data_IF_089911757745
#
_entry.id   IF_089911757745
#
_cell.length_a   1.000
_cell.length_b   1.000
_cell.length_c   1.000
_cell.angle_alpha   90.00
_cell.angle_beta   90.00
_cell.angle_gamma   90.00
#
_symmetry.space_group_name_H-M   'P 1'
#
loop_
_entity.id
_entity.type
_entity.pdbx_description
1 polymer ?
#
# COMPACT_ATOMS: atom_id res chain seq x y z
N UNK A 1 16.17 -19.87 -21.73
CA UNK A 1 14.76 -19.65 -21.33
C UNK A 1 14.71 -18.44 -20.81
N UNK A 2 13.39 -17.91 -21.06
CA UNK A 2 13.30 -16.36 -19.90
C UNK A 2 12.99 -16.98 -19.16
N UNK A 3 14.34 -16.46 -17.57
CA UNK A 3 13.61 -16.06 -16.80
C UNK A 3 12.88 -15.22 -16.06
N UNK A 4 11.58 -16.02 -15.07
CA UNK A 4 10.66 -15.05 -14.99
C UNK A 4 10.48 -14.96 -13.07
N UNK A 5 9.81 -14.16 -12.84
CA UNK A 5 9.88 -13.57 -11.39
C UNK A 5 8.32 -13.04 -11.33
N UNK A 6 8.51 -13.23 -10.03
CA UNK A 6 6.70 -12.66 -9.29
C UNK A 6 7.06 -11.46 -8.52
N UNK A 7 6.71 -10.20 -8.70
CA UNK A 7 6.25 -8.89 -7.63
C UNK A 7 5.51 -9.26 -6.58
N UNK A 8 5.62 -9.38 -5.29
CA UNK A 8 4.60 -8.82 -4.39
C UNK A 8 5.20 -7.92 -3.79
N UNK A 9 3.83 -6.89 -3.54
CA UNK A 9 3.46 -5.46 -2.96
C UNK A 9 2.67 -5.76 -2.15
N UNK A 10 3.58 -5.32 -0.78
CA UNK A 10 2.77 -5.19 1.12
C UNK A 10 2.64 -3.87 1.33
N UNK A 11 1.63 -3.58 1.22
CA UNK A 11 1.01 -2.25 1.71
C UNK A 11 0.61 -2.59 2.93
N UNK A 12 0.72 -2.22 3.82
CA UNK A 12 1.05 -2.27 5.44
C UNK A 12 0.63 -0.81 5.81
N UNK A 13 0.19 -0.82 7.20
CA UNK A 13 0.15 0.58 8.06
C UNK A 13 1.28 1.48 8.33
N UNK A 14 2.40 0.92 8.40
CA UNK A 14 3.96 1.68 8.67
C UNK A 14 4.91 2.41 7.47
N UNK A 15 3.85 1.29 5.82
CA UNK A 15 4.51 1.19 5.06
C UNK A 15 4.43 0.12 3.64
N UNK A 16 4.85 0.54 2.88
CA UNK A 16 4.58 -0.29 1.19
C UNK A 16 6.03 -1.05 1.00
N UNK A 17 6.20 -1.82 0.87
CA UNK A 17 7.28 -3.08 0.41
C UNK A 17 6.73 -3.79 -1.07
N UNK A 18 8.26 -3.41 -1.78
CA UNK A 18 8.26 -4.70 -3.10
C UNK A 18 9.18 -5.69 -2.83
N UNK A 19 8.29 -6.61 -3.04
CA UNK A 19 9.72 -7.75 -3.24
C UNK A 19 9.72 -8.62 -4.33
N UNK A 20 10.76 -8.87 -4.80
CA UNK A 20 11.19 -9.74 -6.11
C UNK A 20 11.49 -11.40 -6.18
N UNK A 21 10.94 -11.82 -6.50
CA UNK A 21 11.07 -13.32 -6.19
C UNK A 21 11.41 -13.95 -7.42
N UNK A 22 12.56 -15.10 -8.01
CA UNK A 22 12.53 -15.69 -9.18
C UNK A 22 11.91 -16.94 -9.03
N UNK A 23 11.56 -17.74 -9.80
CA UNK A 23 11.02 -19.06 -10.97
C UNK A 23 10.92 -20.22 -9.45
N UNK A 24 11.87 -20.06 -8.41
CA UNK A 24 12.16 -20.96 -7.82
C UNK A 24 12.14 -20.57 -6.33
N UNK A 25 11.41 -19.15 -6.02
CA UNK A 25 10.71 -18.55 -5.07
C UNK A 25 11.85 -18.35 -3.74
N UNK A 26 12.93 -17.75 -4.33
CA UNK A 26 13.55 -17.15 -3.83
C UNK A 26 13.74 -15.49 -4.23
N UNK A 27 14.16 -15.11 -3.00
CA UNK A 27 14.07 -13.17 -2.95
C UNK A 27 15.09 -12.72 -3.36
N UNK A 28 14.91 -11.94 -4.63
CA UNK A 28 15.78 -11.23 -5.21
C UNK A 28 16.56 -9.65 -5.18
N UNK A 29 15.34 -9.37 -4.68
CA UNK A 29 15.50 -7.98 -4.10
C UNK A 29 14.30 -7.72 -3.47
N UNK A 30 14.39 -6.33 -2.56
CA UNK A 30 13.41 -5.67 -1.62
C UNK A 30 13.88 -4.25 -1.75
N UNK A 31 12.74 -3.43 -1.97
CA UNK A 31 12.74 -2.22 -1.37
C UNK A 31 11.40 -1.49 -0.53
N UNK A 32 10.98 -1.32 0.38
CA UNK A 32 10.92 -0.37 1.51
C UNK A 32 10.46 1.11 1.41
N UNK A 33 9.41 1.53 1.69
CA UNK A 33 9.41 3.21 2.20
C UNK A 33 7.97 3.30 3.05
N UNK A 34 8.56 4.61 4.11
CA UNK A 34 7.49 4.41 5.37
C UNK A 34 6.10 5.36 4.83
N UNK A 35 5.45 5.27 6.01
CA UNK A 35 4.02 6.02 5.40
C UNK A 35 4.12 7.09 6.46
N UNK A 36 3.58 8.60 6.36
CA UNK A 36 3.50 8.86 7.12
C UNK A 36 2.00 8.80 7.92
N UNK A 37 1.60 8.71 9.49
CA UNK A 37 0.40 8.70 9.97
C UNK A 37 0.48 10.26 10.52
N UNK A 38 -1.26 10.86 9.98
CA UNK A 38 -1.40 11.80 10.66
C UNK A 38 -2.53 11.77 11.51
N UNK A 39 -1.78 12.61 13.02
CA UNK A 39 -2.56 11.88 14.27
C UNK A 39 -3.50 13.44 14.46
N UNK A 40 -5.11 13.64 14.87
CA UNK A 40 -5.46 14.87 14.80
C UNK A 40 -5.17 15.37 16.34
N UNK A 41 -5.53 16.03 17.04
CA UNK A 41 -5.75 16.71 17.99
C UNK A 41 -6.94 15.47 19.09
N UNK A 42 -7.98 15.42 18.52
CA UNK A 42 -8.56 14.92 18.72
C UNK A 42 -8.02 12.69 18.49
N UNK A 43 -7.25 12.42 17.99
CA UNK A 43 -6.89 11.11 18.27
C UNK A 43 -7.24 10.46 16.90
N UNK A 44 -7.70 10.86 15.68
CA UNK A 44 -8.45 10.84 14.32
C UNK A 44 -6.88 10.07 13.61
N UNK A 45 -6.74 9.26 13.20
CA UNK A 45 -5.87 8.84 12.68
C UNK A 45 -5.85 9.01 11.06
N UNK A 46 -5.11 8.96 10.15
CA UNK A 46 -5.86 8.98 8.53
C UNK A 46 -4.10 9.03 8.22
N UNK A 47 -4.01 8.62 6.71
CA UNK A 47 -2.94 8.68 5.97
C UNK A 47 -3.21 9.57 4.66
N UNK A 48 -1.96 10.06 4.01
CA UNK A 48 -2.30 10.57 2.70
C UNK A 48 -2.41 9.49 1.85
N UNK A 49 -3.65 9.06 1.01
CA UNK A 49 -3.72 8.37 -0.04
C UNK A 49 -2.62 7.99 -1.63
N UNK A 50 -2.27 9.85 -1.76
CA UNK A 50 -0.93 10.21 -2.35
C UNK A 50 0.28 9.58 -2.47
N UNK A 51 0.26 9.68 -1.15
CA UNK A 51 2.03 9.33 -0.74
C UNK A 51 1.84 7.46 -0.98
N UNK A 52 0.85 6.88 -0.07
CA UNK A 52 0.61 5.73 -0.60
C UNK A 52 0.86 4.94 -1.66
N UNK A 53 0.36 5.58 -2.76
CA UNK A 53 0.62 5.78 -4.19
C UNK A 53 1.93 6.05 -4.60
N UNK A 54 2.31 7.15 -4.34
CA UNK A 54 3.95 7.21 -5.09
C UNK A 54 4.68 6.38 -4.32
N UNK A 55 4.64 6.08 -3.34
CA UNK A 55 5.63 4.83 -2.49
C UNK A 55 5.40 3.42 -2.98
N UNK A 56 4.13 3.22 -3.66
CA UNK A 56 4.14 2.17 -3.83
C UNK A 56 5.01 2.22 -5.31
N UNK A 57 4.83 2.77 -6.16
CA UNK A 57 5.69 3.07 -7.79
C UNK A 57 6.65 3.33 -7.77
N UNK A 58 7.27 4.01 -6.48
CA UNK A 58 8.55 4.17 -5.59
C UNK A 58 9.38 2.78 -5.94
N UNK A 59 8.83 2.01 -4.97
CA UNK A 59 9.31 0.61 -4.12
C UNK A 59 9.30 -0.50 -5.10
N UNK A 60 8.49 -0.15 -6.40
CA UNK A 60 8.46 -1.50 -7.28
C UNK A 60 9.44 -0.99 -8.34
N UNK A 61 9.54 0.45 -8.70
CA UNK A 61 10.88 1.08 -9.73
C UNK A 61 11.85 0.63 -9.15
N UNK A 62 12.16 0.75 -7.70
CA UNK A 62 13.46 0.76 -7.19
C UNK A 62 13.70 -1.10 -7.19
N UNK A 63 12.73 -1.83 -6.36
CA UNK A 63 13.49 -3.38 -6.60
C UNK A 63 14.02 -3.75 -8.12
N UNK A 64 13.02 -2.92 -9.15
CA UNK A 64 13.39 -3.71 -10.50
C UNK A 64 14.70 -3.28 -10.60
N UNK A 65 14.95 -2.17 -10.60
CA UNK A 65 16.05 -1.21 -10.67
C UNK A 65 17.32 -2.49 -10.30
N UNK A 66 17.00 -2.46 -8.42
CA UNK A 66 18.26 -2.99 -7.98
C UNK A 66 18.49 -4.63 -8.55
N UNK A 67 17.40 -5.16 -8.71
CA UNK A 67 17.65 -6.44 -9.50
C UNK A 67 17.98 -6.48 -10.62
N UNK A 68 18.35 -5.60 -11.38
CA UNK A 68 18.82 -5.30 -13.05
C UNK A 68 17.94 -6.06 -13.95
N UNK A 69 16.98 -6.07 -14.16
CA UNK A 69 15.75 -7.37 -14.81
C UNK A 69 15.48 -6.36 -15.58
N UNK A 70 14.74 -6.77 -16.59
CA UNK A 70 13.65 -6.32 -17.71
C UNK A 70 12.15 -6.65 -16.89
N UNK A 71 11.28 -5.40 -16.87
CA UNK A 71 9.90 -5.58 -16.38
C UNK A 71 9.24 -6.54 -17.07
N UNK A 72 9.65 -6.98 -18.46
CA UNK A 72 9.02 -8.07 -19.00
C UNK A 72 9.44 -9.46 -18.54
N UNK A 73 10.12 -10.07 -18.02
CA UNK A 73 10.46 -10.62 -16.95
C UNK A 73 9.55 -10.97 -16.26
N UNK A 74 8.79 -9.61 -15.66
CA UNK A 74 7.66 -10.57 -14.56
C UNK A 74 6.53 -11.01 -14.83
N UNK A 75 6.40 -12.02 -14.40
CA UNK A 75 5.24 -12.77 -14.52
C UNK A 75 3.75 -12.63 -14.28
N UNK A 76 3.88 -11.90 -12.73
CA UNK A 76 2.97 -11.79 -12.24
C UNK A 76 2.90 -10.60 -11.17
N UNK A 77 1.73 -9.98 -10.46
CA UNK A 77 2.08 -9.69 -9.31
C UNK A 77 1.14 -9.77 -8.40
N UNK A 78 1.96 -9.70 -7.22
CA UNK A 78 0.49 -10.24 -6.04
C UNK A 78 0.45 -9.15 -4.88
N UNK A 79 -0.91 -8.79 -4.26
CA UNK A 79 -0.83 -7.87 -3.80
C UNK A 79 -1.67 -7.87 -1.96
N UNK A 80 -0.96 -7.41 -1.09
CA UNK A 80 -1.38 -7.56 0.07
C UNK A 80 -1.82 -6.25 0.74
N UNK A 81 -3.08 -5.78 0.80
CA UNK A 81 -3.11 -4.29 1.07
C UNK A 81 -3.66 -4.17 2.82
N UNK A 82 -3.70 -2.67 2.89
CA UNK A 82 -3.77 -2.53 4.39
C UNK A 82 -5.47 -2.51 4.72
N UNK A 83 -5.93 -3.40 5.16
CA UNK A 83 -7.09 -3.75 5.52
C UNK A 83 -7.80 -2.76 6.53
N UNK A 84 -9.03 -2.51 6.11
CA UNK A 84 -10.24 -1.79 7.01
C UNK A 84 -9.92 -0.60 7.21
N UNK A 85 -9.06 0.11 5.78
CA UNK A 85 -9.13 1.54 5.49
C UNK A 85 -9.74 1.87 4.83
N UNK A 86 -10.43 3.24 4.41
CA UNK A 86 -11.29 3.45 3.49
C UNK A 86 -10.99 4.74 2.93
N UNK A 87 -11.34 5.32 1.84
CA UNK A 87 -10.63 6.59 1.06
C UNK A 87 -11.98 6.70 0.04
N UNK A 88 -12.03 7.74 -0.67
CA UNK A 88 -12.92 8.32 -1.17
C UNK A 88 -12.23 9.30 -2.55
N UNK A 89 -12.17 9.11 -3.74
CA UNK A 89 -11.23 9.53 -4.44
C UNK A 89 -12.11 10.67 -5.64
N UNK A 90 -12.28 11.51 -6.46
CA UNK A 90 -12.52 11.64 -8.09
C UNK A 90 -12.55 11.25 -8.97
N UNK A 91 -13.25 10.37 -9.50
CA UNK A 91 -13.26 9.89 -10.69
C UNK A 91 -12.52 9.82 -11.70
N UNK A 92 -12.67 11.34 -12.24
CA UNK A 92 -12.84 11.71 -13.58
C UNK A 92 -11.09 12.63 -13.21
N UNK A 93 -10.48 12.83 -11.92
CA UNK A 93 -9.22 13.30 -11.59
C UNK A 93 -7.79 12.22 -11.16
N UNK A 94 -8.77 10.76 -10.90
CA UNK A 94 -7.82 10.11 -9.98
C UNK A 94 -7.53 10.13 -8.64
N UNK A 95 -7.87 12.35 -7.89
CA UNK A 95 -7.62 12.47 -7.26
C UNK A 95 -8.56 12.11 -5.74
N UNK A 96 -7.51 12.36 -4.40
CA UNK A 96 -8.69 11.69 -3.24
C UNK A 96 -9.28 13.39 -2.75
N UNK A 97 -10.15 12.50 -2.14
CA UNK A 97 -11.00 13.80 -1.91
C UNK A 97 -10.62 14.59 -0.43
N UNK A 98 -10.31 13.41 0.09
CA UNK A 98 -9.50 13.71 1.67
C UNK A 98 -9.08 12.64 2.03
N UNK A 99 -8.27 13.12 3.08
CA UNK A 99 -7.10 11.35 3.63
C UNK A 99 -7.88 10.57 4.00
N UNK A 100 -6.95 9.00 3.56
CA UNK A 100 -7.85 8.00 3.88
C UNK A 100 -7.81 7.53 5.37
N UNK A 101 -9.09 7.05 5.96
CA UNK A 101 -9.55 6.45 7.56
C UNK A 101 -9.11 5.71 7.67
N UNK A 102 -8.29 5.24 8.48
CA UNK A 102 -7.31 3.70 8.59
C UNK A 102 -7.75 3.07 10.13
N UNK A 103 -7.52 1.93 10.04
CA UNK A 103 -8.25 0.86 10.88
C UNK A 103 -7.83 0.99 12.25
N UNK A 104 -6.60 2.08 12.50
CA UNK A 104 -6.39 3.02 14.23
C UNK A 104 -7.75 4.08 14.79
N UNK A 105 -8.26 4.52 13.64
CA UNK A 105 -8.85 6.05 14.11
C UNK A 105 -10.24 5.67 14.42
N UNK A 106 -10.12 5.53 15.71
CA UNK A 106 -11.62 5.55 16.79
C UNK A 106 -12.95 7.03 16.34
N UNK A 107 -12.64 7.84 14.85
CA UNK A 107 -13.53 8.68 14.66
C UNK A 107 -14.92 8.17 14.84
N UNK A 108 -15.00 6.80 14.09
CA UNK A 108 -16.63 6.01 14.16
C UNK A 108 -17.04 5.39 15.49
N UNK A 109 -15.97 5.46 16.31
CA UNK A 109 -16.40 4.79 17.42
C UNK A 109 -18.04 5.01 17.69
N UNK A 110 -18.49 6.25 18.46
CA UNK A 110 -19.96 7.08 18.23
C UNK A 110 -20.80 6.24 17.40
N UNK A 111 -21.02 6.35 16.21
CA UNK A 111 -21.51 5.73 15.15
C UNK A 111 -21.87 3.75 15.39
N UNK A 112 -20.45 3.71 15.47
CA UNK A 112 -20.32 1.86 15.86
C UNK A 112 -20.97 1.79 17.58
N UNK A 113 -21.50 2.46 18.34
CA UNK A 113 -22.10 2.33 19.79
C UNK A 113 -23.51 2.57 19.72
N UNK A 114 -23.81 3.40 18.62
CA UNK A 114 -25.65 3.70 18.16
C UNK A 114 -26.43 2.67 17.27
N UNK A 115 -25.07 1.73 16.40
CA UNK A 115 -25.37 0.51 15.60
C UNK A 115 -25.41 -0.92 16.29
N UNK A 116 -24.94 -0.85 17.48
CA UNK A 116 -24.96 -1.93 18.16
C UNK A 116 -25.77 -3.20 19.05
N UNK A 117 -26.97 -2.15 19.32
CA UNK A 117 -28.36 -2.46 19.78
C UNK A 117 -29.13 -2.50 18.84
N UNK A 118 -28.61 -2.64 17.69
CA UNK A 118 -29.85 -2.63 16.76
C UNK A 118 -29.01 -4.30 15.65
#
# INVERSE_FOLDING_TARGET
MIQKYILAIDQSTSGTKAILFDNSGKLIARSDLPHEQKISEQGWVSHNPMEIFENTLAVVKNVVDKAKIDKREIAGVGISNQRETAMIWNRKTGLPIEDAIVWQCGRAAEICDRIKDK
#
